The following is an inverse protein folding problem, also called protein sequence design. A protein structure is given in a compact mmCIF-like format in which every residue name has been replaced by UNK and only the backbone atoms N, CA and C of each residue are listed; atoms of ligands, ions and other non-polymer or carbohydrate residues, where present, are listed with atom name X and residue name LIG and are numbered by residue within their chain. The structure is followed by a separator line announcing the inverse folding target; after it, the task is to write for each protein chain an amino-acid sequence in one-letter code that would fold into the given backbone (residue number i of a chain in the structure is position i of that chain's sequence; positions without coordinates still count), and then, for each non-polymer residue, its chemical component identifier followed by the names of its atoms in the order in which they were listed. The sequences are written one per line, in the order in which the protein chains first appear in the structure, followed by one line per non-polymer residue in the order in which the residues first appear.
data_IF_178876591424
#
_entry.id   IF_178876591424
#
_cell.length_a   1.000
_cell.length_b   1.000
_cell.length_c   1.000
_cell.angle_alpha   90.00
_cell.angle_beta   90.00
_cell.angle_gamma   90.00
#
_symmetry.space_group_name_H-M   'P 1'
#
loop_
_entity.id
_entity.type
_entity.pdbx_description
1 polymer ?
#
# COMPACT_ATOMS: atom_id res chain seq x y z
N UNK A 1 12.77 -97.39 -9.56
CA UNK A 1 11.84 -96.65 -8.31
C UNK A 1 12.09 -95.34 -9.13
N UNK A 2 11.25 -94.34 -9.35
CA UNK A 2 12.13 -92.86 -10.63
C UNK A 2 11.31 -91.56 -9.74
N UNK A 3 11.99 -91.38 -9.52
CA UNK A 3 11.61 -89.81 -8.96
C UNK A 3 11.13 -88.84 -9.75
N UNK A 4 9.88 -88.01 -9.75
CA UNK A 4 9.31 -87.13 -11.04
C UNK A 4 9.97 -85.70 -10.12
N UNK A 5 10.74 -84.81 -10.64
CA UNK A 5 10.91 -83.48 -10.29
C UNK A 5 9.75 -82.91 -11.14
N UNK A 6 8.96 -81.83 -10.61
CA UNK A 6 8.06 -80.70 -11.47
C UNK A 6 8.38 -79.26 -11.08
N UNK A 7 8.75 -78.92 -12.21
CA UNK A 7 9.39 -77.64 -12.62
C UNK A 7 8.38 -76.31 -11.47
N UNK A 8 8.94 -75.53 -10.80
CA UNK A 8 8.15 -73.90 -10.54
C UNK A 8 9.01 -73.13 -10.75
N UNK A 9 9.21 -72.89 -12.39
CA UNK A 9 9.76 -71.92 -12.79
C UNK A 9 8.62 -70.70 -13.77
N UNK A 10 7.75 -70.30 -13.40
CA UNK A 10 6.93 -69.63 -14.21
C UNK A 10 5.84 -68.80 -13.66
N UNK A 11 5.96 -68.18 -12.43
CA UNK A 11 5.32 -67.37 -11.80
C UNK A 11 5.72 -66.11 -10.85
N UNK A 12 6.79 -65.75 -11.80
CA UNK A 12 7.74 -64.33 -11.11
C UNK A 12 7.82 -63.17 -12.17
N UNK A 13 7.35 -63.51 -13.25
CA UNK A 13 7.68 -62.34 -14.14
C UNK A 13 6.43 -61.33 -14.43
N UNK A 14 5.34 -61.61 -13.84
CA UNK A 14 3.84 -60.74 -14.37
C UNK A 14 3.51 -59.83 -13.21
N UNK A 15 4.25 -59.35 -12.46
CA UNK A 15 4.01 -58.61 -10.87
C UNK A 15 5.28 -57.28 -11.31
N UNK A 16 6.13 -56.90 -11.99
CA UNK A 16 7.01 -55.92 -11.77
C UNK A 16 6.29 -54.98 -12.85
N UNK A 17 5.53 -55.10 -14.15
CA UNK A 17 5.02 -53.94 -14.70
C UNK A 17 3.88 -53.41 -14.22
N UNK A 18 3.54 -53.02 -13.15
CA UNK A 18 2.41 -51.97 -12.89
C UNK A 18 2.33 -51.00 -11.73
N UNK A 19 3.79 -50.99 -11.79
CA UNK A 19 4.64 -49.79 -10.62
C UNK A 19 5.36 -48.76 -11.89
N UNK A 20 4.58 -48.14 -12.46
CA UNK A 20 4.97 -47.09 -13.09
C UNK A 20 4.21 -45.86 -13.89
N UNK A 21 4.31 -44.88 -12.97
CA UNK A 21 3.40 -43.69 -13.50
C UNK A 21 2.38 -43.44 -12.71
N UNK A 22 2.49 -42.79 -11.48
CA UNK A 22 1.87 -41.60 -10.80
C UNK A 22 2.81 -40.63 -10.65
N UNK A 23 3.51 -40.57 -11.37
CA UNK A 23 4.55 -39.01 -11.74
C UNK A 23 3.19 -38.06 -11.30
N UNK A 24 3.30 -37.92 -9.67
CA UNK A 24 2.76 -36.87 -9.14
C UNK A 24 3.10 -35.17 -9.78
N UNK A 25 2.32 -34.79 -10.68
CA UNK A 25 2.78 -33.59 -10.99
C UNK A 25 2.32 -32.73 -9.96
N UNK A 26 3.50 -32.71 -9.22
CA UNK A 26 3.78 -31.58 -7.92
C UNK A 26 3.00 -30.35 -9.25
N UNK A 27 2.14 -29.52 -8.57
CA UNK A 27 2.06 -27.96 -9.58
C UNK A 27 3.46 -27.12 -9.36
N UNK A 28 3.78 -27.38 -10.50
CA UNK A 28 4.90 -26.49 -10.55
C UNK A 28 5.01 -25.39 -10.03
N UNK A 29 5.09 -24.65 -9.14
CA UNK A 29 5.01 -23.28 -8.32
C UNK A 29 5.15 -22.13 -9.51
N UNK A 30 4.43 -21.50 -10.16
CA UNK A 30 4.59 -20.86 -10.83
C UNK A 30 5.60 -19.97 -10.60
N UNK A 31 7.11 -19.83 -11.36
CA UNK A 31 8.03 -18.37 -10.85
C UNK A 31 7.11 -17.28 -11.44
N UNK A 32 6.95 -16.44 -10.35
CA UNK A 32 7.27 -14.87 -10.48
C UNK A 32 7.46 -14.68 -12.09
N UNK A 33 6.80 -14.29 -13.25
CA UNK A 33 6.57 -13.86 -13.91
C UNK A 33 6.57 -12.40 -14.09
N UNK A 34 8.33 -11.80 -15.00
CA UNK A 34 8.34 -10.79 -15.31
C UNK A 34 7.37 -10.28 -16.05
N UNK A 35 6.54 -9.41 -16.07
CA UNK A 35 5.69 -8.94 -17.63
C UNK A 35 6.04 -7.75 -17.89
N UNK A 36 6.52 -6.65 -17.33
CA UNK A 36 7.48 -5.17 -17.84
C UNK A 36 8.16 -5.51 -16.36
N UNK A 37 9.76 -4.85 -17.20
CA UNK A 37 10.62 -3.40 -16.36
C UNK A 37 10.48 -2.55 -17.04
N UNK A 38 10.13 -1.43 -16.54
CA UNK A 38 10.50 0.03 -16.94
C UNK A 38 11.35 0.96 -16.03
N UNK A 39 12.74 1.47 -16.37
CA UNK A 39 13.11 2.57 -15.91
C UNK A 39 12.81 4.61 -15.82
N UNK A 40 11.64 4.95 -15.15
CA UNK A 40 11.45 5.57 -15.21
C UNK A 40 12.58 6.82 -14.49
N UNK A 41 12.32 8.20 -14.77
CA UNK A 41 12.94 9.36 -14.10
C UNK A 41 12.92 9.04 -12.43
N UNK A 42 12.18 8.58 -11.82
CA UNK A 42 11.88 8.50 -10.17
C UNK A 42 11.80 6.99 -9.89
N UNK A 43 11.78 6.02 -10.33
CA UNK A 43 11.81 4.60 -9.97
C UNK A 43 12.38 3.63 -11.32
N UNK A 44 13.07 2.32 -10.91
CA UNK A 44 13.02 1.55 -11.41
C UNK A 44 11.74 0.66 -11.29
N UNK A 45 10.96 0.41 -12.07
CA UNK A 45 9.64 -0.11 -12.02
C UNK A 45 9.26 -1.26 -12.77
N UNK A 46 9.26 -2.40 -11.88
CA UNK A 46 9.06 -4.53 -12.22
C UNK A 46 7.40 -4.20 -12.11
N UNK A 47 6.61 -5.27 -13.22
CA UNK A 47 5.59 -5.80 -13.18
C UNK A 47 5.77 -7.20 -13.08
N UNK A 48 5.08 -7.74 -12.09
CA UNK A 48 5.28 -9.18 -11.77
C UNK A 48 3.82 -9.91 -11.90
N UNK A 49 4.01 -11.22 -12.22
CA UNK A 49 2.59 -12.15 -12.03
C UNK A 49 3.08 -13.38 -11.36
N UNK A 50 2.26 -13.31 -10.38
CA UNK A 50 1.93 -14.69 -10.02
C UNK A 50 0.35 -15.64 -9.77
N UNK A 51 0.55 -16.39 -10.91
CA UNK A 51 -0.83 -16.84 -10.71
C UNK A 51 -2.25 -15.91 -11.12
N UNK A 52 -3.09 -15.49 -10.68
CA UNK A 52 -4.07 -14.52 -10.55
C UNK A 52 -3.56 -13.39 -9.84
N UNK A 53 -2.41 -13.09 -9.20
CA UNK A 53 -1.95 -11.73 -8.78
C UNK A 53 -1.40 -11.38 -9.64
N UNK A 54 -1.37 -9.60 -9.92
CA UNK A 54 -0.33 -8.75 -10.44
C UNK A 54 0.05 -8.30 -9.40
N UNK A 55 1.93 -7.53 -9.22
CA UNK A 55 2.25 -6.64 -8.01
C UNK A 55 3.14 -5.87 -9.05
N UNK A 56 3.25 -4.32 -8.70
CA UNK A 56 4.23 -3.52 -8.96
C UNK A 56 5.01 -3.45 -7.77
N UNK A 57 6.21 -3.10 -8.41
CA UNK A 57 7.39 -3.28 -7.20
C UNK A 57 8.40 -2.33 -7.83
N UNK A 58 9.06 -1.20 -6.73
CA UNK A 58 10.06 -0.23 -6.89
C UNK A 58 11.49 -0.93 -6.33
N UNK A 59 12.47 -0.72 -7.28
CA UNK A 59 13.24 -1.55 -6.63
C UNK A 59 14.90 -1.03 -7.33
N UNK A 60 15.84 -1.24 -6.92
CA UNK A 60 17.35 -0.45 -6.86
C UNK A 60 17.66 -2.74 -6.35
N UNK A 61 18.37 -3.08 -7.89
CA UNK A 61 19.27 -4.09 -6.97
C UNK A 61 18.70 -5.15 -6.74
N UNK A 62 17.89 -6.00 -7.48
CA UNK A 62 17.03 -7.33 -7.06
C UNK A 62 16.35 -7.18 -5.59
N UNK A 63 16.08 -6.26 -5.00
CA UNK A 63 15.16 -6.40 -3.77
C UNK A 63 13.94 -5.64 -4.64
N UNK A 64 12.98 -5.64 -4.00
CA UNK A 64 11.39 -5.17 -4.13
C UNK A 64 10.89 -4.99 -3.37
N UNK A 65 10.32 -3.51 -3.39
CA UNK A 65 9.18 -3.03 -2.21
C UNK A 65 7.73 -3.34 -3.31
N UNK A 66 6.95 -4.16 -3.05
CA UNK A 66 5.63 -4.39 -3.34
C UNK A 66 5.09 -3.26 -3.32
N UNK A 67 4.85 -2.13 -3.64
CA UNK A 67 3.89 -0.99 -3.83
C UNK A 67 2.67 -1.09 -4.06
N UNK A 68 2.22 -2.13 -5.05
CA UNK A 68 0.97 -2.36 -5.00
C UNK A 68 0.25 -3.86 -5.80
N UNK A 69 -0.47 -4.54 -5.36
CA UNK A 69 -0.77 -5.49 -5.77
C UNK A 69 -2.38 -5.86 -6.38
N UNK A 70 -2.86 -6.76 -7.05
CA UNK A 70 -4.58 -6.49 -7.59
C UNK A 70 -4.69 -8.30 -7.86
N UNK A 71 -5.60 -8.70 -7.62
CA UNK A 71 -6.24 -9.84 -7.85
C UNK A 71 -7.10 -9.70 -9.21
N UNK A 72 -6.56 -10.18 -10.23
CA UNK A 72 -6.98 -10.20 -11.63
C UNK A 72 -9.13 -10.57 -11.36
N UNK A 73 -9.02 -11.82 -11.08
CA UNK A 73 -10.45 -12.40 -10.64
C UNK A 73 -11.14 -11.59 -9.78
N UNK A 74 -10.22 -10.86 -9.09
CA UNK A 74 -11.35 -9.93 -7.82
C UNK A 74 -10.21 -8.63 -8.22
N UNK A 75 -11.01 -7.88 -8.71
CA UNK A 75 -10.29 -6.32 -8.83
C UNK A 75 -10.70 -5.13 -8.24
N UNK A 76 -11.40 -5.35 -7.03
CA UNK A 76 -11.95 -4.91 -6.26
C UNK A 76 -11.69 -5.51 -4.76
N UNK A 77 -11.10 -6.11 -4.69
CA UNK A 77 -9.91 -6.45 -3.16
C UNK A 77 -8.90 -5.57 -3.14
N UNK A 78 -8.94 -5.34 -2.05
CA UNK A 78 -7.18 -5.00 -1.53
C UNK A 78 -6.63 -5.78 -1.15
N UNK A 79 -5.51 -6.02 -1.33
CA UNK A 79 -4.66 -6.62 -1.37
C UNK A 79 -3.97 -6.82 -0.33
N UNK A 80 -3.54 -5.81 -0.95
CA UNK A 80 -2.11 -5.82 0.78
C UNK A 80 -3.16 -4.89 1.88
N UNK A 81 -2.66 -5.36 3.24
CA UNK A 81 -3.77 -4.89 4.32
C UNK A 81 -3.52 -3.64 4.25
N UNK A 82 -2.78 -3.10 4.28
CA UNK A 82 -2.51 -1.45 4.96
C UNK A 82 -3.59 -0.47 4.02
N UNK A 83 -3.52 -1.25 2.76
CA UNK A 83 -4.46 -0.23 1.78
C UNK A 83 -6.35 -0.38 2.19
N UNK A 84 -6.38 -1.66 2.85
CA UNK A 84 -7.62 -1.35 3.90
C UNK A 84 -7.92 -0.63 4.77
N UNK A 85 -6.90 -0.40 5.52
CA UNK A 85 -6.54 0.61 6.53
C UNK A 85 -6.85 1.43 6.21
N UNK A 86 -6.22 2.05 4.83
CA UNK A 86 -6.42 3.65 4.49
C UNK A 86 -7.94 4.47 4.04
N UNK A 87 -8.68 3.06 3.95
CA UNK A 87 -10.13 3.46 4.47
C UNK A 87 -10.78 3.36 5.36
N UNK A 88 -9.78 3.52 6.63
CA UNK A 88 -10.39 3.98 7.88
C UNK A 88 -10.91 5.52 7.86
N UNK A 89 -10.03 6.29 7.52
CA UNK A 89 -10.64 7.82 7.01
C UNK A 89 -12.17 7.96 7.13
N UNK A 90 -12.68 7.31 6.57
CA UNK A 90 -14.16 7.14 6.33
C UNK A 90 -15.09 7.36 7.60
N UNK A 91 -14.59 7.00 8.10
CA UNK A 91 -15.09 6.72 9.82
C UNK A 91 -14.75 8.22 10.46
N UNK A 92 -13.89 8.95 10.36
CA UNK A 92 -13.57 9.85 10.56
C UNK A 92 -14.28 11.56 10.14
N UNK A 93 -14.00 11.22 9.14
CA UNK A 93 -14.44 12.43 7.75
C UNK A 93 -16.33 12.06 8.37
N UNK A 94 -17.07 13.45 8.58
CA UNK A 94 -18.19 13.02 8.29
C UNK A 94 -19.39 13.15 7.17
N UNK A 95 -18.41 13.47 5.85
CA UNK A 95 -18.58 13.22 4.10
C UNK A 95 -17.29 12.49 3.80
N UNK A 96 -17.71 12.27 2.75
CA UNK A 96 -16.49 11.45 1.88
C UNK A 96 -16.40 11.74 0.37
N UNK A 97 -17.28 13.16 0.16
CA UNK A 97 -17.55 13.37 -1.39
C UNK A 97 -16.56 13.81 -1.99
N UNK A 98 -15.76 14.40 -1.57
CA UNK A 98 -14.23 14.90 -2.50
C UNK A 98 -13.10 14.19 -1.49
N UNK A 99 -12.20 13.34 -2.23
CA UNK A 99 -11.14 12.73 -2.29
C UNK A 99 -9.95 13.01 -3.07
N UNK A 100 -8.68 13.42 -2.03
CA UNK A 100 -7.36 13.52 -2.67
C UNK A 100 -6.21 12.64 -2.28
N UNK A 101 -5.83 11.66 -3.07
CA UNK A 101 -5.30 10.52 -3.22
C UNK A 101 -3.48 11.17 -3.68
N UNK A 102 -2.43 11.15 -2.70
CA UNK A 102 -1.07 12.01 -3.27
C UNK A 102 -0.17 10.16 -2.92
N UNK A 103 0.03 9.68 -4.61
CA UNK A 103 0.27 8.49 -5.08
C UNK A 103 -0.86 7.86 -5.18
N UNK A 104 -0.62 7.02 -6.58
CA UNK A 104 -1.01 6.04 -7.18
C UNK A 104 -0.85 4.52 -7.03
N UNK A 105 0.44 4.17 -7.56
CA UNK A 105 0.46 3.37 -7.20
C UNK A 105 0.17 2.04 -8.32
N UNK A 106 -0.86 1.24 -8.25
CA UNK A 106 -1.59 0.34 -8.87
C UNK A 106 -3.72 0.85 -9.13
N UNK A 107 -3.39 2.11 -8.58
CA UNK A 107 -4.77 2.72 -8.44
C UNK A 107 -5.61 1.58 -7.46
N UNK A 108 -5.58 0.69 -6.65
CA UNK A 108 -6.10 -0.35 -6.25
C UNK A 108 -7.36 0.92 -5.06
N UNK A 109 -6.75 1.61 -4.32
CA UNK A 109 -7.54 2.11 -3.31
C UNK A 109 -8.41 2.87 -3.85
N UNK A 110 -7.82 3.88 -4.81
CA UNK A 110 -9.14 4.52 -5.89
C UNK A 110 -9.95 3.97 -6.28
N UNK A 111 -9.56 2.94 -6.87
CA UNK A 111 -10.50 1.75 -7.23
C UNK A 111 -11.38 1.34 -6.56
N UNK A 112 -11.15 1.24 -5.40
CA UNK A 112 -11.36 0.39 -4.30
C UNK A 112 -13.07 1.74 -3.76
N UNK A 113 -12.79 3.18 -3.44
CA UNK A 113 -13.09 3.40 -3.28
C UNK A 113 -14.34 4.44 -4.72
N UNK A 114 -13.83 4.62 -5.48
CA UNK A 114 -14.88 4.95 -6.56
C UNK A 114 -15.99 3.91 -6.55
N UNK A 115 -15.22 2.89 -6.37
CA UNK A 115 -16.57 1.31 -6.49
C UNK A 115 -17.67 1.59 -5.37
N UNK A 116 -16.84 2.26 -3.78
CA UNK A 116 -17.66 1.83 -2.99
C UNK A 116 -18.57 3.30 -2.64
N UNK A 117 -17.87 4.62 -3.40
CA UNK A 117 -18.68 5.98 -3.20
C UNK A 117 -18.66 6.82 -4.83
N UNK A 118 -19.78 5.55 -5.71
CA UNK A 118 -19.83 6.30 -7.03
C UNK A 118 -20.34 7.87 -6.98
N UNK A 119 -20.87 8.62 -6.23
CA UNK A 119 -21.16 9.92 -5.83
C UNK A 119 -19.89 10.84 -6.05
N UNK A 120 -18.75 10.65 -5.20
CA UNK A 120 -17.66 10.97 -4.59
C UNK A 120 -17.14 11.11 -5.87
N UNK A 121 -16.24 12.68 -5.89
CA UNK A 121 -15.27 13.12 -6.86
C UNK A 121 -13.50 12.37 -5.90
N UNK A 122 -13.12 11.57 -6.97
CA UNK A 122 -11.76 11.59 -6.28
C UNK A 122 -10.49 11.68 -7.42
N UNK A 123 -9.86 12.94 -7.11
CA UNK A 123 -8.56 12.75 -7.51
C UNK A 123 -7.15 11.81 -6.91
N UNK A 124 -6.27 11.10 -7.78
CA UNK A 124 -4.96 11.12 -7.57
C UNK A 124 -4.11 11.76 -8.30
N UNK A 125 -3.03 12.13 -7.59
CA UNK A 125 -1.67 12.94 -8.08
C UNK A 125 -0.70 12.25 -8.09
N UNK A 126 -0.21 11.75 -8.95
CA UNK A 126 1.04 10.45 -9.14
C UNK A 126 2.24 11.68 -9.85
N UNK A 127 3.33 11.31 -8.91
CA UNK A 127 4.52 11.50 -9.07
C UNK A 127 5.07 11.42 -11.08
N UNK A 128 4.90 10.45 -11.14
CA UNK A 128 5.65 9.16 -12.27
C UNK A 128 4.14 9.06 -13.45
N UNK A 129 4.33 9.32 -14.34
CA UNK A 129 3.42 8.82 -15.62
C UNK A 129 3.58 7.47 -16.19
N UNK A 130 4.96 7.11 -15.77
CA UNK A 130 5.45 5.35 -15.88
C UNK A 130 4.36 4.43 -15.33
N UNK A 131 4.23 5.03 -14.00
CA UNK A 131 3.03 4.25 -13.15
C UNK A 131 1.49 4.40 -13.53
N UNK A 132 1.55 5.28 -13.82
CA UNK A 132 0.15 5.80 -14.38
C UNK A 132 -0.49 4.94 -15.61
N UNK A 133 0.72 4.55 -16.16
CA UNK A 133 0.63 3.81 -17.61
C UNK A 133 0.58 2.22 -17.23
N UNK A 134 1.02 2.20 -16.37
CA UNK A 134 1.46 0.54 -15.74
C UNK A 134 0.07 0.04 -15.18
N UNK A 135 -0.66 1.58 -14.04
CA UNK A 135 -2.09 1.36 -13.19
C UNK A 135 -2.87 0.77 -14.75
N UNK A 136 -2.80 1.54 -15.51
CA UNK A 136 -4.13 1.47 -16.58
C UNK A 136 -3.53 0.28 -17.74
N UNK A 137 -2.53 -0.59 -17.38
CA UNK A 137 -2.23 -1.46 -18.60
C UNK A 137 -2.39 -2.86 -17.94
N UNK A 138 -2.43 -2.84 -16.40
CA UNK A 138 -1.95 -4.21 -15.64
C UNK A 138 -3.12 -4.01 -14.62
N UNK A 139 -3.35 -3.10 -13.83
CA UNK A 139 -4.08 -3.18 -12.64
C UNK A 139 -5.36 -2.76 -12.91
N UNK A 140 -5.73 -2.89 -13.80
CA UNK A 140 -7.27 -2.90 -14.59
C UNK A 140 -7.96 -1.44 -14.26
N UNK A 141 -6.95 -0.55 -13.79
CA UNK A 141 -7.25 0.98 -13.32
C UNK A 141 -8.02 1.60 -14.63
N UNK A 142 -8.88 2.16 -14.05
CA UNK A 142 -9.64 3.33 -15.09
C UNK A 142 -10.76 4.44 -14.70
N UNK A 143 -10.29 5.82 -15.15
CA UNK A 143 -10.79 6.55 -14.88
C UNK A 143 -11.85 6.61 -15.16
N UNK A 144 -12.76 7.44 -14.74
CA UNK A 144 -14.29 7.98 -15.16
C UNK A 144 -14.08 9.70 -14.95
N UNK A 145 -15.28 9.90 -15.22
CA UNK A 145 -15.99 11.15 -14.97
C UNK A 145 -15.34 11.72 -13.75
N UNK A 146 -15.30 11.21 -12.24
CA UNK A 146 -15.28 11.28 -10.99
C UNK A 146 -14.32 10.76 -10.53
N UNK A 147 -13.59 9.72 -11.07
CA UNK A 147 -12.15 9.97 -10.77
C UNK A 147 -10.90 9.63 -11.93
N UNK A 148 -10.16 10.90 -11.51
CA UNK A 148 -9.48 11.35 -12.15
C UNK A 148 -7.74 11.15 -12.03
N UNK A 149 -6.76 11.30 -12.79
CA UNK A 149 -5.44 11.05 -12.59
C UNK A 149 -5.03 12.52 -12.68
N UNK A 150 -4.02 13.07 -12.23
CA UNK A 150 -3.35 14.07 -12.41
C UNK A 150 -1.43 14.06 -12.15
N UNK A 151 -0.86 14.06 -13.70
CA UNK A 151 0.41 13.75 -13.53
C UNK A 151 1.36 15.06 -12.73
N UNK A 152 1.63 14.97 -11.56
CA UNK A 152 2.78 16.00 -11.13
C UNK A 152 3.27 15.57 -9.44
N UNK A 153 4.53 16.67 -8.77
CA UNK A 153 3.92 16.23 -7.71
C UNK A 153 3.36 16.69 -6.51
N UNK A 154 2.73 15.98 -5.83
CA UNK A 154 1.55 16.33 -4.64
C UNK A 154 1.85 17.49 -4.12
N UNK A 155 2.56 17.89 -3.34
CA UNK A 155 2.82 19.01 -2.68
C UNK A 155 2.65 20.35 -4.02
N UNK A 156 3.46 20.29 -5.13
CA UNK A 156 3.17 21.08 -6.09
C UNK A 156 2.00 21.59 -6.60
N UNK A 157 1.03 20.35 -6.56
CA UNK A 157 -0.05 19.97 -6.71
C UNK A 157 -1.22 21.17 -5.44
N UNK A 158 -0.75 20.55 -4.22
CA UNK A 158 -1.53 21.16 -3.24
C UNK A 158 -1.35 23.10 -3.06
N UNK A 159 -0.56 23.09 -3.55
CA UNK A 159 0.76 24.80 -3.78
C UNK A 159 -0.68 25.50 -4.43
N UNK A 160 -0.48 24.76 -5.71
CA UNK A 160 -1.56 25.47 -7.16
C UNK A 160 -2.76 25.69 -7.18
N UNK A 161 -3.25 24.19 -6.38
CA UNK A 161 -4.83 23.96 -6.51
C UNK A 161 -5.47 24.94 -4.71
N UNK A 162 -6.48 25.36 -5.03
CA UNK A 162 -7.45 25.97 -3.54
C UNK A 162 -8.33 24.98 -3.40
N UNK A 163 -8.83 23.53 -4.09
CA UNK A 163 -9.57 22.70 -3.67
C UNK A 163 -9.52 22.25 -2.73
N UNK A 164 -10.52 21.89 -1.75
CA UNK A 164 -10.48 21.08 -0.62
C UNK A 164 -11.19 19.61 -0.30
N UNK A 165 -10.96 18.99 0.00
CA UNK A 165 -11.10 17.98 0.33
C UNK A 165 -11.60 17.09 1.73
N UNK A 166 -12.11 16.15 1.90
CA UNK A 166 -13.14 15.73 3.16
C UNK A 166 -12.28 14.63 3.02
N UNK A 167 -11.46 13.81 2.34
CA UNK A 167 -10.38 13.25 2.87
C UNK A 167 -9.59 13.16 1.64
N UNK A 168 -8.14 13.35 2.53
CA UNK A 168 -6.84 13.44 1.93
C UNK A 168 -5.81 12.42 2.38
N UNK A 169 -5.46 11.21 1.12
CA UNK A 169 -4.78 10.31 1.53
C UNK A 169 -3.50 9.98 0.83
N UNK A 170 -2.44 9.92 1.87
CA UNK A 170 -0.94 10.03 1.57
C UNK A 170 -0.62 8.59 1.18
N UNK A 171 0.08 8.47 -0.21
CA UNK A 171 0.39 7.11 -0.25
C UNK A 171 1.23 7.28 -1.14
N UNK A 172 2.74 8.03 -0.99
CA UNK A 172 3.24 8.45 -1.93
C UNK A 172 5.24 7.86 -1.47
N UNK A 173 5.24 6.90 -2.69
CA UNK A 173 6.57 5.96 -1.99
C UNK A 173 7.63 6.07 -2.84
N UNK A 174 8.57 6.10 -3.06
CA UNK A 174 9.90 6.26 -3.43
C UNK A 174 10.96 4.80 -2.85
N UNK A 175 10.44 3.92 -3.21
CA UNK A 175 10.77 2.28 -3.19
C UNK A 175 10.79 2.34 -1.55
N UNK A 176 11.24 2.50 -0.16
CA UNK A 176 10.94 1.93 1.04
C UNK A 176 10.10 3.32 1.70
N UNK A 177 10.44 4.66 1.20
CA UNK A 177 10.49 5.93 1.61
C UNK A 177 9.41 6.65 1.15
N UNK A 178 8.79 6.92 2.40
CA UNK A 178 7.93 8.53 2.23
C UNK A 178 8.99 9.74 1.67
N UNK A 179 8.72 10.54 0.26
CA UNK A 179 9.48 11.32 0.05
C UNK A 179 9.83 12.83 0.86
N UNK A 180 10.74 13.28 1.46
CA UNK A 180 11.11 13.77 2.44
C UNK A 180 10.02 15.39 2.45
N UNK A 181 10.22 15.84 2.19
CA UNK A 181 9.15 16.92 1.22
C UNK A 181 7.71 16.59 1.76
N UNK A 182 7.19 15.59 1.76
CA UNK A 182 5.65 15.29 1.63
C UNK A 182 5.72 14.40 3.70
N UNK A 183 7.16 14.86 4.72
CA UNK A 183 6.69 14.67 6.01
C UNK A 183 7.31 16.13 6.60
N UNK A 184 6.98 17.45 6.03
CA UNK A 184 7.38 18.64 6.71
C UNK A 184 6.33 19.22 7.99
N UNK A 185 6.38 19.80 8.26
CA UNK A 185 5.53 20.64 9.02
C UNK A 185 4.78 21.41 7.90
N UNK A 186 5.82 21.86 7.60
CA UNK A 186 5.17 23.09 6.38
C UNK A 186 4.40 22.22 5.29
N UNK A 187 4.58 21.17 4.91
CA UNK A 187 3.45 20.17 3.70
C UNK A 187 1.99 19.76 4.77
N UNK A 188 2.30 19.41 5.86
CA UNK A 188 1.12 18.55 6.72
C UNK A 188 0.24 20.33 7.07
N UNK A 189 0.54 21.45 7.21
CA UNK A 189 0.43 22.42 7.32
C UNK A 189 -0.60 22.91 6.47
N UNK A 190 0.10 22.76 4.85
CA UNK A 190 -0.79 22.62 3.69
C UNK A 190 -1.57 21.38 3.24
N UNK A 191 -1.64 20.50 3.34
CA UNK A 191 -2.38 19.68 3.80
C UNK A 191 -3.85 19.72 4.46
N UNK A 192 -3.16 20.17 5.48
CA UNK A 192 -4.43 21.14 6.35
C UNK A 192 -5.29 22.02 5.75
N UNK A 193 -4.74 23.24 5.39
CA UNK A 193 -5.64 24.03 4.49
C UNK A 193 -5.86 23.43 3.31
N UNK A 194 -6.31 22.51 3.36
CA UNK A 194 -6.64 21.74 1.97
C UNK A 194 -7.63 20.88 2.25
N UNK A 195 -7.97 20.85 3.65
CA UNK A 195 -9.53 20.37 4.02
C UNK A 195 -10.48 20.86 3.92
N UNK A 196 -11.42 20.27 4.02
CA UNK A 196 -12.94 21.00 4.54
C UNK A 196 -12.99 20.89 6.45
N UNK A 197 -14.07 21.56 6.39
CA UNK A 197 -14.38 21.45 8.10
C UNK A 197 -14.94 20.02 8.47
N UNK A 198 -13.77 19.47 9.26
CA UNK A 198 -14.32 18.13 9.51
C UNK A 198 -13.47 17.10 8.58
N UNK A 199 -12.77 17.63 7.90
CA UNK A 199 -11.99 16.96 6.85
C UNK A 199 -11.15 15.88 7.31
N UNK A 200 -10.17 14.44 7.00
CA UNK A 200 -9.35 14.23 7.44
C UNK A 200 -7.92 13.75 6.77
N UNK A 201 -6.97 13.92 7.07
CA UNK A 201 -5.24 13.21 6.28
C UNK A 201 -5.48 11.88 6.90
N UNK A 202 -5.55 10.75 5.76
CA UNK A 202 -5.03 9.42 6.34
C UNK A 202 -3.48 9.33 5.40
N UNK A 203 -2.56 8.48 6.41
CA UNK A 203 -1.15 8.43 5.82
C UNK A 203 -0.44 6.81 6.13
N UNK A 204 0.01 6.73 5.02
CA UNK A 204 0.32 5.41 5.06
C UNK A 204 2.15 5.77 5.39
N UNK A 205 2.68 4.76 6.48
CA UNK A 205 4.05 5.09 7.07
C UNK A 205 4.67 3.97 7.26
N UNK A 206 5.25 3.50 6.56
CA UNK A 206 6.62 2.34 6.80
C UNK A 206 7.27 2.66 8.23
N UNK A 207 6.84 1.88 9.51
CA UNK A 207 7.58 2.26 10.66
C UNK A 207 8.97 1.59 10.71
N UNK A 208 9.68 0.58 9.43
CA UNK A 208 10.89 0.01 9.85
C UNK A 208 11.83 1.02 9.43
N UNK A 209 11.43 2.60 8.87
CA UNK A 209 12.22 3.73 8.48
C UNK A 209 12.29 4.04 9.44
N UNK A 210 14.03 5.12 9.83
CA UNK A 210 14.65 6.11 10.35
C UNK A 210 13.61 7.17 10.51
N UNK A 211 12.45 7.43 9.64
CA UNK A 211 12.22 8.66 9.70
C UNK A 211 10.63 8.34 10.28
N UNK A 212 10.38 7.31 10.91
CA UNK A 212 9.00 7.23 11.43
C UNK A 212 8.40 7.89 12.65
N UNK A 213 9.32 8.51 13.72
CA UNK A 213 9.41 8.64 14.71
C UNK A 213 9.05 9.99 14.58
N UNK A 214 9.80 10.68 13.44
CA UNK A 214 10.07 12.07 13.24
C UNK A 214 8.58 12.45 12.28
N UNK A 215 8.34 11.40 11.36
CA UNK A 215 6.92 11.73 10.47
C UNK A 215 5.80 11.82 11.37
N UNK A 216 5.68 11.18 12.57
CA UNK A 216 4.32 10.94 13.48
C UNK A 216 4.59 12.39 14.71
N UNK A 217 5.76 12.61 14.85
CA UNK A 217 6.05 13.73 15.40
C UNK A 217 5.58 15.26 15.03
N UNK A 218 5.93 15.40 13.37
CA UNK A 218 5.39 16.26 12.76
C UNK A 218 3.94 16.17 12.32
N UNK A 219 3.50 15.16 11.87
CA UNK A 219 2.18 15.05 11.93
C UNK A 219 1.39 14.97 13.12
N UNK A 220 1.73 15.13 14.39
CA UNK A 220 0.98 15.51 15.63
C UNK A 220 1.83 17.16 15.92
N UNK A 221 2.49 17.25 15.23
CA UNK A 221 2.23 18.91 15.79
C UNK A 221 1.46 19.95 14.99
N UNK A 222 0.97 19.63 13.85
CA UNK A 222 -0.08 20.51 12.87
C UNK A 222 -0.99 19.84 13.21
N UNK A 223 -2.04 18.30 13.43
CA UNK A 223 -3.09 17.83 13.65
C UNK A 223 -3.11 17.40 15.20
N UNK A 224 -4.17 18.49 16.17
CA UNK A 224 -4.64 18.09 17.58
C UNK A 224 -5.06 16.99 17.79
N UNK A 225 -5.53 15.80 16.95
CA UNK A 225 -5.72 14.58 17.24
C UNK A 225 -5.18 13.60 16.15
N UNK A 226 -4.54 12.68 16.06
CA UNK A 226 -3.74 11.62 15.63
C UNK A 226 -4.24 10.60 16.28
N UNK A 227 -4.52 9.02 15.58
CA UNK A 227 -4.59 8.31 15.53
C UNK A 227 -4.37 7.14 14.79
N UNK A 228 -3.54 5.71 14.94
CA UNK A 228 -2.81 5.07 14.39
C UNK A 228 -3.55 3.78 14.05
N UNK A 229 -3.22 3.10 13.48
CA UNK A 229 -3.63 1.53 12.82
C UNK A 229 -2.48 1.11 12.46
N UNK A 230 -2.48 -0.33 12.60
CA UNK A 230 -1.40 -1.50 12.22
C UNK A 230 -1.75 -2.04 10.86
N UNK A 231 -0.84 -1.73 9.74
CA UNK A 231 -1.36 -2.41 8.71
C UNK A 231 -0.24 -3.50 8.51
N UNK A 232 0.08 -4.32 9.08
CA UNK A 232 1.25 -5.67 9.18
C UNK A 232 2.05 -4.82 9.16
N UNK A 233 2.72 -4.40 7.89
CA UNK A 233 4.59 -3.81 7.47
C UNK A 233 4.28 -2.59 7.55
N UNK A 234 3.09 -2.06 7.29
CA UNK A 234 3.11 -0.53 7.82
C UNK A 234 2.09 -0.08 8.91
N UNK A 235 2.00 1.30 9.16
CA UNK A 235 1.46 1.95 9.38
C UNK A 235 0.53 2.60 9.06
N UNK A 236 -0.67 3.15 9.79
CA UNK A 236 -1.67 3.89 8.90
C UNK A 236 -1.63 5.00 10.05
N UNK A 237 -2.23 6.77 9.61
CA UNK A 237 -2.55 7.32 10.76
C UNK A 237 -3.69 8.27 10.02
N UNK A 238 -4.37 8.78 10.85
CA UNK A 238 -5.41 9.33 10.77
C UNK A 238 -5.52 10.77 11.68
N UNK A 239 -4.59 12.05 10.86
CA UNK A 239 -5.18 13.27 11.21
C UNK A 239 -6.23 14.28 11.34
N UNK A 240 -7.15 14.54 12.15
CA UNK A 240 -7.77 15.50 12.03
C UNK A 240 -7.57 16.83 12.89
N UNK A 241 -8.42 17.57 13.01
CA UNK A 241 -8.37 19.42 13.43
C UNK A 241 -9.62 19.15 14.66
N UNK A 242 -10.27 18.21 14.74
CA UNK A 242 -11.12 18.18 15.83
C UNK A 242 -10.81 17.59 17.53
N UNK A 243 -11.63 17.64 18.44
CA UNK A 243 -10.86 16.43 19.35
C UNK A 243 -10.73 15.40 19.69
N UNK A 244 -9.87 14.65 19.83
CA UNK A 244 -9.68 12.86 20.16
C UNK A 244 -11.06 12.40 20.25
N UNK A 245 -11.39 11.44 19.74
CA UNK A 245 -12.64 10.42 19.18
C UNK A 245 -12.31 9.72 20.59
N UNK A 246 -13.36 9.79 20.98
CA UNK A 246 -14.12 8.63 22.03
C UNK A 246 -13.98 7.23 21.15
N UNK A 247 -13.80 5.73 21.68
CA UNK A 247 -13.46 4.64 21.09
C UNK A 247 -14.97 4.20 20.69
N UNK A 248 -15.97 4.82 21.42
CA UNK A 248 -17.51 4.59 21.17
C UNK A 248 -18.06 4.87 20.41
N UNK A 249 -17.60 6.38 20.42
CA UNK A 249 -17.93 7.51 19.14
C UNK A 249 -17.22 6.97 17.86
N UNK A 250 -16.41 6.73 17.82
CA UNK A 250 -15.58 6.27 16.52
C UNK A 250 -15.99 4.84 16.01
N UNK A 251 -16.46 4.19 16.70
CA UNK A 251 -17.35 2.69 16.30
C UNK A 251 -18.56 2.88 15.96
N UNK A 252 -19.30 3.64 16.42
CA UNK A 252 -20.93 4.41 15.88
C UNK A 252 -20.39 4.82 15.12
N UNK A 253 -19.80 6.00 14.08
CA UNK A 253 -19.54 6.44 12.93
C UNK A 253 -18.50 5.82 11.93
N UNK A 254 -17.95 4.85 12.52
CA UNK A 254 -17.87 3.55 11.49
C UNK A 254 -18.83 2.80 10.91
N UNK A 255 -19.87 2.60 11.47
CA UNK A 255 -21.15 1.12 11.55
C UNK A 255 -22.16 2.43 10.90
N UNK A 256 -22.21 4.04 11.27
CA UNK A 256 -23.01 4.51 10.30
C UNK A 256 -22.43 4.84 8.31
N UNK A 257 -21.25 4.69 8.22
CA UNK A 257 -20.29 4.88 6.86
C UNK A 257 -20.18 3.96 6.29
N UNK A 258 -20.31 2.49 7.42
CA UNK A 258 -20.54 1.30 6.70
C UNK A 258 -21.48 1.00 5.69
N UNK A 259 -22.65 1.40 6.37
CA UNK A 259 -23.57 1.15 6.02
C UNK A 259 -23.85 2.12 4.64
N UNK A 260 -23.56 3.47 4.68
CA UNK A 260 -23.57 4.84 3.99
C UNK A 260 -23.11 4.11 2.73
N UNK A 261 -21.84 3.65 2.71
CA UNK A 261 -21.03 3.12 1.45
C UNK A 261 -20.79 1.90 1.08
N UNK A 262 -21.46 0.90 2.03
CA UNK A 262 -21.71 -0.01 1.39
C UNK A 262 -20.39 -1.23 1.52
N UNK A 263 -19.75 -0.24 2.13
CA UNK A 263 -17.84 -0.91 2.38
C UNK A 263 -17.70 -2.73 2.35
N UNK A 264 -16.95 -3.30 1.67
CA UNK A 264 -16.76 -4.73 1.55
C UNK A 264 -15.79 -4.65 2.75
N UNK A 265 -15.24 -4.23 3.11
CA UNK A 265 -14.59 -4.30 4.68
C UNK A 265 -14.87 -3.91 5.70
N UNK A 266 -14.84 -4.56 6.87
CA UNK A 266 -16.06 -4.18 7.87
C UNK A 266 -14.79 -2.87 8.92
N UNK A 267 -15.44 -1.97 8.64
CA UNK A 267 -15.12 -0.47 9.18
C UNK A 267 -14.84 -0.70 10.36
N UNK A 268 -15.86 -1.27 11.17
CA UNK A 268 -15.74 -1.04 12.41
C UNK A 268 -14.87 -2.19 13.03
N UNK A 269 -14.83 -3.35 12.63
CA UNK A 269 -13.85 -3.96 13.04
C UNK A 269 -12.13 -3.18 12.77
N UNK A 270 -11.76 -2.75 11.74
CA UNK A 270 -10.49 -2.09 11.87
C UNK A 270 -10.53 -0.68 12.90
N UNK A 271 -11.28 0.26 12.31
CA UNK A 271 -11.32 1.10 13.44
C UNK A 271 -11.19 0.29 15.14
N UNK A 272 -11.80 -0.81 15.69
CA UNK A 272 -11.21 -1.29 16.83
C UNK A 272 -9.97 -1.59 17.31
N UNK A 273 -9.28 -1.72 16.14
CA UNK A 273 -7.90 -2.10 16.27
C UNK A 273 -6.63 -0.93 16.15
N UNK A 274 -7.58 0.43 16.82
CA UNK A 274 -6.97 1.60 16.93
C UNK A 274 -5.81 1.51 17.95
N UNK A 275 -4.49 2.29 17.51
CA UNK A 275 -3.57 2.42 18.43
C UNK A 275 -3.54 3.98 19.12
N UNK A 276 -2.93 4.14 20.23
CA UNK A 276 -2.80 5.44 20.78
C UNK A 276 -1.14 5.43 20.52
N UNK A 277 -0.53 5.87 20.31
CA UNK A 277 1.10 5.97 20.13
C UNK A 277 0.99 6.51 21.07
N UNK A 278 2.00 6.45 22.41
CA UNK A 278 2.95 7.04 23.06
C UNK A 278 3.62 7.72 22.37
N UNK A 279 3.59 9.16 23.09
CA UNK A 279 4.52 10.15 22.61
C UNK A 279 5.36 10.02 21.39
N UNK A 280 5.39 10.42 20.44
CA UNK A 280 5.96 10.04 19.46
C UNK A 280 7.47 10.97 19.90
N UNK A 281 8.92 10.30 19.91
CA UNK A 281 10.02 10.69 20.40
C UNK A 281 10.69 11.74 19.64
N UNK A 282 10.43 11.39 17.96
CA UNK A 282 11.25 12.36 16.95
C UNK A 282 11.25 13.25 17.29
N UNK A 283 11.88 14.50 15.92
CA UNK A 283 11.75 15.84 16.06
C UNK A 283 10.70 15.91 14.73
N UNK A 284 10.52 17.49 15.25
CA UNK A 284 9.61 17.70 13.93
C UNK A 284 10.51 18.23 13.11
N UNK A 285 10.07 17.59 11.68
CA UNK A 285 10.69 17.78 10.40
C UNK A 285 10.27 19.23 9.69
N UNK A 286 11.05 19.97 9.27
CA UNK A 286 10.76 21.17 8.72
C UNK A 286 11.40 21.27 7.57
N UNK A 287 11.07 22.47 6.11
CA UNK A 287 11.65 22.42 5.03
C UNK A 287 13.12 22.98 5.23
N UNK A 288 13.65 23.70 5.95
CA UNK A 288 14.54 24.06 6.14
C UNK A 288 15.21 23.46 7.19
N UNK A 289 14.80 22.19 7.88
CA UNK A 289 15.55 21.26 8.61
C UNK A 289 15.34 20.17 8.74
N UNK A 290 15.90 19.28 7.78
CA UNK A 290 16.24 17.53 8.25
C UNK A 290 17.00 17.55 9.55
N UNK A 291 16.36 16.56 9.99
CA UNK A 291 17.29 16.16 11.07
C UNK A 291 18.82 15.57 10.51
N UNK A 292 20.39 16.12 10.46
CA UNK A 292 21.24 15.47 10.11
C UNK A 292 21.19 13.96 10.36
N UNK A 293 21.36 13.67 11.71
CA UNK A 293 21.44 11.99 11.92
C UNK A 293 19.95 11.39 10.82
N UNK A 294 19.23 12.24 10.58
CA UNK A 294 17.86 11.52 9.38
C UNK A 294 18.39 11.37 8.38
N UNK A 295 19.29 12.49 7.54
CA UNK A 295 19.60 11.93 6.21
C UNK A 295 20.64 10.97 6.55
N UNK A 296 21.78 10.93 7.42
CA UNK A 296 22.97 10.10 7.46
C UNK A 296 22.38 8.79 7.84
N UNK A 297 21.30 8.49 8.11
CA UNK A 297 20.64 7.19 8.26
C UNK A 297 20.05 6.90 7.45
N UNK A 298 19.39 7.61 6.31
CA UNK A 298 18.87 7.55 5.28
C UNK A 298 20.20 7.09 4.29
N UNK A 299 21.24 7.76 4.01
CA UNK A 299 22.41 7.16 3.21
C UNK A 299 23.19 6.42 3.67
N UNK A 300 23.24 5.92 5.05
CA UNK A 300 24.11 4.78 5.05
C UNK A 300 23.08 3.36 5.17
N UNK A 301 22.03 3.63 5.11
CA UNK A 301 20.82 2.40 4.76
C UNK A 301 20.88 2.01 3.56
N UNK A 302 20.55 3.17 2.57
CA UNK A 302 21.02 2.94 0.84
C UNK A 302 22.35 2.72 0.87
N UNK A 303 23.61 3.50 1.27
CA UNK A 303 25.20 2.24 1.50
C UNK A 303 24.84 0.80 1.81
N UNK A 304 24.52 0.70 2.70
CA UNK A 304 24.07 -1.03 3.01
C UNK A 304 23.41 -2.00 1.85
N UNK A 305 22.64 -1.07 1.11
CA UNK A 305 21.79 -1.70 0.31
C UNK A 305 22.47 -1.76 -0.89
N UNK A 306 23.93 -0.95 -1.38
CA UNK A 306 24.26 -1.04 -2.11
C UNK A 306 25.78 -1.96 -1.99
N UNK A 307 26.16 -2.17 -1.23
CA UNK A 307 27.01 -2.92 -0.84
C UNK A 307 26.25 -4.84 -0.56
N UNK A 308 25.13 -4.63 0.11
CA UNK A 308 24.52 -6.14 -0.43
C UNK A 308 24.42 -6.43 -1.97
N UNK A 309 24.22 -5.22 -2.84
CA UNK A 309 24.07 -5.84 -3.90
C UNK A 309 24.96 -5.63 -4.99
N UNK A 310 26.22 -5.86 -4.66
CA UNK A 310 27.48 -5.11 -5.27
C UNK A 310 28.32 -6.69 -4.59
N UNK A 311 27.91 -7.92 -3.83
CA UNK A 311 28.73 -8.74 -3.32
C UNK A 311 28.27 -9.66 -4.53
N UNK A 312 29.92 -10.46 -4.76
CA UNK A 312 29.79 -11.23 -5.63
C UNK A 312 29.20 -12.76 -5.21
N UNK A 313 28.16 -13.34 -6.37
CA UNK A 313 27.61 -14.74 -6.32
C UNK A 313 28.73 -15.27 -6.08
#
# INVERSE_FOLDING_TARGET
MRLRTASWHLAWHAACAGLLVLACALPLAAADRLLEKRESLYNNIFVFRDGDTVSMTFGQNKRYYTESSIKLSDPGALVIEYARFMTVGLAYAPKAERILEIGLGGGSIVSYLGAALPDATILTVELDKDVVELARKYFQFKETEKLRTVVSDGRAYLMRDNERWDVILLDAYRGPFVPFHLLTKEFYALVKSRLNPGGVVVQNIEPSTMLFDSATATLNSVFPAVDFYDGVENVVSVGHDGPPLRQAELLARAAKAQQRYKLRYNLRSMVAERRVLKRPIGKVMTDDFAPVETLRAIEKNNEKWKEQTEAPR
#
